data_IF_449892357260
#
_entry.id   IF_449892357260
#
_cell.length_a   1.000
_cell.length_b   1.000
_cell.length_c   1.000
_cell.angle_alpha   90.00
_cell.angle_beta   90.00
_cell.angle_gamma   90.00
#
_symmetry.space_group_name_H-M   'P 1'
#
loop_
_entity.id
_entity.type
_entity.pdbx_description
1 polymer ?
#
# COMPACT_ATOMS: atom_id res chain seq x y z
N UNK A 1 10.39 -6.90 -18.96
CA UNK A 1 11.96 -7.66 -18.88
C UNK A 1 11.88 -7.21 -17.48
N UNK A 2 11.80 -8.23 -16.33
CA UNK A 2 12.32 -7.73 -14.95
C UNK A 2 13.51 -7.19 -14.69
N UNK A 3 13.81 -6.19 -14.74
CA UNK A 3 15.28 -5.80 -13.95
C UNK A 3 15.68 -6.75 -12.76
N UNK A 4 16.57 -7.36 -12.98
CA UNK A 4 17.25 -8.26 -12.35
C UNK A 4 18.02 -8.17 -11.39
N UNK A 5 17.65 -7.07 -10.80
CA UNK A 5 18.07 -6.76 -9.26
C UNK A 5 17.36 -7.92 -8.44
N UNK A 6 17.95 -8.31 -7.52
CA UNK A 6 17.32 -9.38 -6.46
C UNK A 6 16.38 -9.13 -5.20
N UNK A 7 14.91 -9.41 -4.73
CA UNK A 7 14.48 -8.94 -4.61
C UNK A 7 14.57 -8.02 -3.22
N UNK A 8 15.55 -8.32 -2.30
CA UNK A 8 15.81 -8.03 -1.07
C UNK A 8 16.73 -6.86 -1.38
N UNK A 9 16.95 -5.84 -2.25
CA UNK A 9 17.31 -5.12 -2.44
C UNK A 9 16.57 -3.73 -2.86
N UNK A 10 15.57 -4.29 -3.76
CA UNK A 10 14.52 -3.17 -3.99
C UNK A 10 14.22 -2.64 -2.25
N UNK A 11 13.50 -4.12 -1.77
CA UNK A 11 12.94 -3.77 -0.50
C UNK A 11 13.62 -3.13 0.38
N UNK A 12 15.36 -2.98 0.38
CA UNK A 12 16.02 -2.62 1.32
C UNK A 12 16.01 -0.67 0.90
N UNK A 13 15.68 -0.63 -0.34
CA UNK A 13 16.07 1.42 -1.03
C UNK A 13 14.26 1.55 -0.88
N UNK A 14 13.75 1.16 -0.59
CA UNK A 14 12.22 1.49 -0.17
C UNK A 14 12.33 1.76 0.62
N UNK A 15 12.30 0.55 1.60
CA UNK A 15 12.79 1.25 3.45
C UNK A 15 13.83 2.68 3.68
N UNK A 16 14.45 2.73 3.10
CA UNK A 16 15.44 3.62 3.23
C UNK A 16 15.06 5.29 2.59
N UNK A 17 14.07 5.19 1.54
CA UNK A 17 13.87 5.75 1.01
C UNK A 17 12.67 6.48 1.57
N UNK A 18 11.75 5.69 2.56
CA UNK A 18 10.58 6.06 3.74
C UNK A 18 11.53 6.47 4.97
N UNK A 19 12.40 5.78 5.51
CA UNK A 19 12.81 6.43 6.86
C UNK A 19 13.71 7.69 6.24
N UNK A 20 13.90 8.42 4.76
CA UNK A 20 14.41 9.61 4.74
C UNK A 20 13.34 10.64 4.72
N UNK A 21 11.98 10.14 3.81
CA UNK A 21 10.90 11.51 4.21
C UNK A 21 10.31 10.74 5.39
N UNK A 22 10.33 10.27 6.44
CA UNK A 22 9.52 10.16 7.75
C UNK A 22 9.74 11.27 8.54
N UNK A 23 10.45 12.41 8.04
CA UNK A 23 10.66 13.43 8.69
C UNK A 23 9.85 14.38 8.55
N UNK A 24 9.71 14.70 6.77
CA UNK A 24 8.59 15.20 5.93
C UNK A 24 6.84 14.77 5.97
N UNK A 25 7.27 13.21 6.44
CA UNK A 25 5.88 12.58 5.62
C UNK A 25 4.79 12.94 5.99
N UNK A 26 4.70 13.44 7.55
CA UNK A 26 2.54 13.87 7.62
C UNK A 26 2.54 14.97 7.16
N UNK A 27 3.68 16.19 6.34
CA UNK A 27 3.27 17.01 5.88
C UNK A 27 2.49 16.84 4.15
N UNK A 28 2.69 16.27 3.95
CA UNK A 28 2.06 14.99 2.07
C UNK A 28 1.82 14.06 2.54
N UNK A 29 1.05 13.76 3.49
CA UNK A 29 0.47 12.28 3.42
C UNK A 29 -1.01 12.59 2.80
N UNK A 30 -1.15 13.95 2.56
CA UNK A 30 -2.68 13.61 1.88
C UNK A 30 -4.05 12.90 1.36
N UNK A 31 -2.73 12.10 -0.02
CA UNK A 31 -3.08 11.29 -0.70
C UNK A 31 -3.91 10.14 -0.16
N UNK A 32 -2.55 9.35 0.92
CA UNK A 32 -2.59 8.49 2.03
C UNK A 32 -3.91 8.33 3.02
N UNK A 33 -4.29 9.57 2.83
CA UNK A 33 -5.67 9.93 4.23
C UNK A 33 -6.44 10.17 2.84
N UNK A 34 -6.64 10.29 1.94
CA UNK A 34 -7.27 10.27 0.99
C UNK A 34 -8.00 8.75 0.41
N UNK A 35 -6.88 8.09 0.76
CA UNK A 35 -7.20 6.77 0.42
C UNK A 35 -7.83 6.52 1.23
N UNK A 36 -7.29 6.05 2.76
CA UNK A 36 -7.74 5.62 4.06
C UNK A 36 -9.57 6.17 3.93
N UNK A 37 -9.73 7.44 3.64
CA UNK A 37 -10.78 8.03 4.19
C UNK A 37 -12.24 6.83 3.35
N UNK A 38 -11.83 6.51 2.08
CA UNK A 38 -12.48 6.05 0.68
C UNK A 38 -12.62 4.65 0.74
N UNK A 39 -11.61 3.95 1.44
CA UNK A 39 -11.95 2.75 2.34
C UNK A 39 -12.58 2.30 3.46
N UNK A 40 -12.71 3.94 4.31
CA UNK A 40 -13.12 3.62 5.68
C UNK A 40 -14.88 3.40 4.98
N UNK A 41 -14.78 4.63 4.45
CA UNK A 41 -16.59 4.84 3.80
C UNK A 41 -16.93 2.84 3.01
N UNK A 42 -16.29 2.41 2.34
CA UNK A 42 -16.24 0.86 1.90
C UNK A 42 -16.70 0.36 3.11
N UNK A 43 -15.81 0.51 3.96
CA UNK A 43 -16.12 -0.33 5.33
C UNK A 43 -17.29 -0.43 5.63
N UNK A 44 -17.97 0.77 6.01
CA UNK A 44 -19.21 1.44 6.33
C UNK A 44 -20.42 0.53 5.34
N UNK A 45 -20.39 -0.42 4.69
CA UNK A 45 -21.17 -1.32 4.24
C UNK A 45 -21.26 -2.55 4.61
N UNK A 46 -20.02 -2.74 4.95
CA UNK A 46 -19.41 -4.12 5.42
C UNK A 46 -20.13 -4.70 7.02
N UNK A 47 -20.86 -5.55 7.35
CA UNK A 47 -21.14 -5.68 8.86
C UNK A 47 -19.59 -6.66 9.33
N UNK A 48 -18.81 -6.21 10.10
CA UNK A 48 -17.86 -6.48 10.41
C UNK A 48 -17.33 -6.54 12.09
N UNK A 49 -17.35 -7.33 13.41
CA UNK A 49 -17.01 -6.51 14.43
C UNK A 49 -15.81 -7.16 14.72
N UNK A 50 -14.86 -6.86 14.56
CA UNK A 50 -13.42 -7.79 14.67
C UNK A 50 -13.12 -6.91 16.12
N UNK A 51 -12.30 -8.32 16.91
CA UNK A 51 -11.38 -7.83 17.61
C UNK A 51 -10.14 -7.90 17.73
N UNK A 52 -9.36 -8.64 16.48
CA UNK A 52 -7.97 -8.32 15.89
C UNK A 52 -7.54 -7.83 15.11
N UNK A 53 -6.99 -6.24 14.97
CA UNK A 53 -6.84 -5.55 13.30
C UNK A 53 -5.62 -5.81 13.26
N UNK A 54 -5.21 -6.24 12.15
CA UNK A 54 -3.03 -5.57 11.37
C UNK A 54 -3.94 -4.69 10.36
N UNK A 55 -3.06 -3.84 11.12
CA UNK A 55 -2.74 -2.77 9.64
C UNK A 55 -1.24 -3.08 8.99
N UNK A 56 -1.66 -2.98 8.13
CA UNK A 56 -0.44 -4.00 7.09
C UNK A 56 0.50 -2.87 6.48
N UNK A 57 1.56 -2.14 7.03
CA UNK A 57 2.15 -1.29 6.37
C UNK A 57 1.92 0.01 6.87
N UNK A 58 1.41 0.30 7.94
CA UNK A 58 0.92 1.18 8.88
C UNK A 58 1.54 2.41 8.93
N UNK A 59 3.00 2.34 8.51
CA UNK A 59 3.76 3.17 8.59
C UNK A 59 4.07 4.30 9.93
N UNK A 60 3.29 5.89 10.26
CA UNK A 60 3.15 5.76 11.57
C UNK A 60 1.90 6.04 12.61
N UNK A 61 1.08 4.86 11.57
CA UNK A 61 -0.12 4.26 12.09
C UNK A 61 -1.32 5.74 11.87
N UNK A 62 -1.51 6.23 10.61
CA UNK A 62 -2.53 7.47 10.37
C UNK A 62 -3.41 6.92 11.08
N UNK A 63 -4.21 5.46 10.21
CA UNK A 63 -5.50 5.28 10.09
C UNK A 63 -6.28 4.82 11.74
N UNK A 64 -4.87 4.36 12.48
CA UNK A 64 -5.30 3.54 13.16
C UNK A 64 -6.29 4.73 14.23
N UNK A 65 -6.66 5.78 14.36
CA UNK A 65 -7.55 6.88 14.96
C UNK A 65 -9.11 6.38 14.61
N UNK A 66 -9.26 6.31 13.44
CA UNK A 66 -10.36 5.87 12.30
C UNK A 66 -10.83 4.38 12.55
N UNK A 67 -9.77 3.40 12.51
CA UNK A 67 -9.95 2.13 13.07
C UNK A 67 -10.84 2.05 13.99
N UNK A 68 -9.55 2.54 15.44
CA UNK A 68 -10.03 2.51 16.83
C UNK A 68 -11.25 3.16 17.23
N UNK A 69 -11.76 4.22 16.58
CA UNK A 69 -12.85 4.64 17.08
C UNK A 69 -14.02 4.01 16.08
N UNK A 70 -14.13 3.22 15.06
CA UNK A 70 -14.96 2.54 14.52
C UNK A 70 -14.82 1.19 15.48
N UNK A 71 -14.52 0.62 15.48
CA UNK A 71 -13.79 -0.82 16.44
C UNK A 71 -13.10 -0.35 18.10
N UNK A 72 -14.07 0.15 19.09
CA UNK A 72 -13.48 0.10 19.96
C UNK A 72 -13.10 -1.10 21.23
N UNK A 73 -13.60 -2.03 21.02
CA UNK A 73 -13.13 -3.17 21.51
C UNK A 73 -12.36 -4.09 20.38
N UNK A 74 -11.41 -3.41 19.37
CA UNK A 74 -10.52 -4.86 18.74
C UNK A 74 -9.35 -4.06 19.53
N UNK A 75 -8.74 -4.85 18.98
CA UNK A 75 -6.98 -4.46 19.93
C UNK A 75 -6.11 -4.43 18.33
N UNK A 76 -5.64 -2.67 18.20
CA UNK A 76 -5.22 -3.23 17.13
C UNK A 76 -3.25 -2.91 16.85
N UNK A 77 -2.89 -3.92 15.98
CA UNK A 77 -1.86 -4.25 15.56
C UNK A 77 -0.91 -3.27 14.42
N UNK A 78 0.13 -2.73 14.21
CA UNK A 78 0.44 -2.14 12.97
C UNK A 78 1.57 -2.57 12.72
N UNK A 79 1.92 -3.21 11.59
CA UNK A 79 3.02 -3.27 10.98
C UNK A 79 3.77 -3.11 9.57
N UNK A 80 4.86 -2.07 9.97
CA UNK A 80 5.80 -2.06 9.19
C UNK A 80 7.25 -2.22 8.81
N UNK A 81 7.49 -1.85 7.49
CA UNK A 81 9.54 -2.38 7.52
C UNK A 81 10.40 -1.31 7.95
N UNK A 82 10.15 0.14 8.25
CA UNK A 82 10.52 1.34 8.13
C UNK A 82 10.35 1.43 9.83
N UNK A 83 11.40 1.07 10.76
CA UNK A 83 11.38 1.26 11.91
C UNK A 83 11.30 2.49 12.54
N UNK A 84 11.79 3.15 11.49
CA UNK A 84 11.65 5.17 11.67
C UNK A 84 10.35 5.49 11.68
N UNK A 85 9.53 5.16 10.85
CA UNK A 85 7.99 5.55 10.83
C UNK A 85 7.03 4.42 12.37
N UNK A 86 7.81 3.75 12.64
CA UNK A 86 6.98 3.00 13.63
C UNK A 86 7.58 4.42 14.61
N UNK A 87 8.97 4.07 15.04
CA UNK A 87 9.13 4.93 16.21
C UNK A 87 8.51 6.21 16.42
N UNK A 88 8.45 6.95 15.05
CA UNK A 88 7.44 8.39 15.48
C UNK A 88 6.09 8.19 15.31
N UNK A 89 5.52 7.44 15.09
CA UNK A 89 4.25 6.90 15.73
C UNK A 89 3.87 6.55 17.07
N UNK A 90 5.09 6.46 17.06
CA UNK A 90 5.04 5.74 18.68
C UNK A 90 5.08 7.08 19.73
N UNK A 91 6.02 8.00 19.10
CA UNK A 91 5.81 9.27 19.91
C UNK A 91 4.53 10.26 19.60
N UNK A 92 4.25 10.17 18.97
CA UNK A 92 2.72 10.76 18.04
C UNK A 92 1.73 10.02 19.15
N UNK A 93 1.79 9.22 19.57
CA UNK A 93 0.65 8.37 19.90
C UNK A 93 1.28 9.11 21.77
N UNK A 94 2.54 9.04 22.02
CA UNK A 94 2.55 9.38 23.30
C UNK A 94 2.26 10.86 23.62
N UNK A 95 2.45 11.68 23.12
CA UNK A 95 2.18 12.95 22.59
C UNK A 95 0.44 13.39 22.88
N UNK A 96 -0.37 12.78 21.99
CA UNK A 96 -1.50 12.81 22.09
C UNK A 96 -2.15 12.45 23.21
N UNK A 97 -1.56 11.12 24.07
CA UNK A 97 -2.13 10.44 25.48
C UNK A 97 -1.53 11.81 26.87
N UNK A 98 -2.30 12.82 26.91
CA UNK A 98 -1.97 13.51 27.84
C UNK A 98 -1.49 12.45 29.21
N UNK A 99 -1.35 12.84 30.09
CA UNK A 99 -0.73 11.89 31.63
C UNK A 99 -2.05 11.10 32.15
N UNK A 100 -2.78 12.08 32.35
CA UNK A 100 -4.01 11.84 33.06
C UNK A 100 -4.97 11.08 32.31
N UNK A 101 -4.95 10.97 30.97
CA UNK A 101 -5.78 10.12 30.17
C UNK A 101 -5.12 8.18 30.23
N UNK A 102 -4.07 8.23 30.53
CA UNK A 102 -3.01 6.87 30.60
C UNK A 102 -3.82 6.50 31.67
N UNK A 103 -3.83 7.06 32.95
CA UNK A 103 -4.35 6.55 34.09
C UNK A 103 -6.13 6.25 33.98
N UNK A 104 -6.65 7.03 32.86
CA UNK A 104 -8.46 6.42 32.98
C UNK A 104 -8.36 5.73 32.18
N UNK A 105 -7.78 5.63 30.98
CA UNK A 105 -8.05 4.43 29.70
C UNK A 105 -7.21 3.15 29.86
N UNK A 106 -8.01 2.69 30.91
CA UNK A 106 -7.63 0.70 30.76
C UNK A 106 -8.50 -0.16 30.08
N UNK A 107 -8.67 0.22 28.96
CA UNK A 107 -9.70 -0.65 27.66
C UNK A 107 -8.15 -0.71 26.86
N UNK A 108 -8.76 -2.29 26.18
CA UNK A 108 -8.07 -2.72 25.56
C UNK A 108 -7.05 -2.16 24.43
N UNK A 109 -8.04 -0.70 23.81
CA UNK A 109 -7.25 0.04 22.68
C UNK A 109 -5.45 0.77 23.68
N UNK A 110 -5.41 0.45 24.26
CA UNK A 110 -4.61 1.60 25.45
C UNK A 110 -3.20 1.46 25.06
N UNK A 111 -3.05 0.56 24.39
CA UNK A 111 -1.55 -0.16 23.73
C UNK A 111 -1.48 -0.46 22.19
N UNK A 112 -1.23 0.66 21.39
CA UNK A 112 -0.92 0.58 20.20
C UNK A 112 -0.08 -0.55 19.91
N UNK A 113 0.31 -1.56 19.61
CA UNK A 113 1.38 -2.47 19.54
C UNK A 113 1.87 -2.18 18.37
N UNK A 114 3.21 -2.19 17.93
CA UNK A 114 3.87 -1.78 16.66
C UNK A 114 4.80 -2.99 16.27
N UNK A 115 5.08 -3.22 15.14
CA UNK A 115 5.78 -4.72 14.62
C UNK A 115 6.77 -4.09 13.75
N UNK A 116 8.16 -4.26 14.00
CA UNK A 116 8.87 -4.45 12.55
C UNK A 116 8.86 -4.87 11.85
N UNK A 117 8.26 -6.03 10.66
CA UNK A 117 8.27 -6.93 9.73
C UNK A 117 8.22 -6.98 8.77
N UNK A 118 7.81 -7.51 7.81
CA UNK A 118 8.60 -7.96 6.81
C UNK A 118 6.93 -8.61 5.84
N UNK A 119 5.99 -7.39 5.10
CA UNK A 119 4.93 -8.43 5.27
C UNK A 119 4.13 -9.73 4.45
N UNK A 120 5.67 -10.17 3.88
CA UNK A 120 5.51 -11.53 2.93
C UNK A 120 5.88 -12.89 4.00
N UNK A 121 6.16 -12.10 5.30
CA UNK A 121 6.41 -13.08 6.49
C UNK A 121 6.28 -12.44 7.86
N UNK A 122 5.43 -12.47 8.31
CA UNK A 122 4.82 -11.80 9.26
C UNK A 122 4.78 -13.06 10.64
N UNK A 123 5.57 -12.03 11.79
CA UNK A 123 5.77 -12.95 12.73
C UNK A 123 4.31 -13.13 13.78
N UNK A 124 2.94 -13.66 13.13
CA UNK A 124 2.05 -13.94 13.69
C UNK A 124 1.65 -15.55 13.31
N UNK A 125 0.62 -15.73 14.45
CA UNK A 125 0.32 -16.95 14.31
C UNK A 125 -0.65 -17.10 13.40
N UNK A 126 -1.02 -18.14 12.41
CA UNK A 126 -1.61 -18.54 11.77
C UNK A 126 -3.49 -17.93 12.66
N UNK A 127 -4.71 -18.05 11.66
CA UNK A 127 -5.78 -17.69 11.82
C UNK A 127 -6.05 -16.80 13.42
N UNK A 128 -5.16 -15.70 13.16
CA UNK A 128 -5.41 -14.80 15.00
C UNK A 128 -5.88 -13.06 14.58
N UNK A 129 -6.25 -13.28 13.27
CA UNK A 129 -6.34 -11.78 12.83
C UNK A 129 -7.79 -11.63 12.28
N UNK A 130 -9.05 -10.91 12.58
CA UNK A 130 -10.15 -10.70 12.47
C UNK A 130 -10.32 -9.61 10.79
N UNK A 131 -9.18 -8.31 10.58
CA UNK A 131 -9.60 -7.38 9.78
C UNK A 131 -8.28 -7.26 9.38
N UNK A 132 -7.43 -7.41 8.09
CA UNK A 132 -6.40 -6.53 7.55
C UNK A 132 -6.79 -5.23 7.17
N UNK A 133 -6.17 -4.20 7.57
CA UNK A 133 -6.66 -3.32 6.64
C UNK A 133 -5.00 -2.66 6.25
N UNK A 134 -4.86 -2.55 4.68
CA UNK A 134 -3.93 -2.01 3.95
C UNK A 134 -4.07 -1.48 3.13
N UNK A 135 -3.81 -0.02 3.62
CA UNK A 135 -3.79 1.90 2.52
C UNK A 135 -2.38 2.37 2.54
N UNK A 136 -2.41 1.78 0.51
CA UNK A 136 -1.30 2.19 -0.02
C UNK A 136 0.13 1.88 0.48
N UNK A 137 -0.14 0.59 0.55
CA UNK A 137 1.48 -0.15 1.19
C UNK A 137 1.24 -1.24 0.02
N UNK A 138 0.54 -1.99 -0.41
CA UNK A 138 1.02 -3.19 -1.37
C UNK A 138 1.54 -3.07 -2.49
N UNK A 139 1.45 -2.19 -2.97
CA UNK A 139 2.36 -1.49 -4.34
C UNK A 139 3.73 -1.35 -4.55
N UNK A 140 4.34 -1.57 -3.12
CA UNK A 140 6.02 -1.07 -2.58
C UNK A 140 6.45 -2.76 -2.59
N UNK A 141 5.08 -3.86 -2.70
CA UNK A 141 6.19 -5.37 -2.60
C UNK A 141 6.58 -5.97 -3.90
N UNK A 142 7.34 -6.77 -3.88
CA UNK A 142 7.95 -7.54 -5.00
C UNK A 142 7.16 -8.60 -5.23
N UNK A 143 6.30 -9.05 -4.15
CA UNK A 143 6.00 -10.31 -4.34
C UNK A 143 4.08 -10.43 -4.08
N UNK A 144 3.34 -9.94 -4.38
CA UNK A 144 1.93 -9.97 -4.43
C UNK A 144 1.74 -11.24 -3.60
N UNK A 145 1.78 -11.96 -4.70
CA UNK A 145 1.07 -13.40 -4.83
C UNK A 145 1.46 -13.83 -2.72
N UNK A 146 2.72 -14.03 -2.71
CA UNK A 146 3.05 -14.46 -1.28
C UNK A 146 2.87 -13.84 -0.41
N UNK A 147 2.38 -12.31 -0.10
CA UNK A 147 2.11 -11.49 0.77
C UNK A 147 0.47 -12.11 1.05
N UNK A 148 -0.65 -12.19 -0.45
CA UNK A 148 -1.73 -12.76 -0.43
C UNK A 148 -2.41 -14.38 0.44
N UNK A 149 -1.09 -15.10 0.13
CA UNK A 149 -1.18 -16.42 0.92
C UNK A 149 -0.43 -15.98 2.34
N UNK A 150 0.49 -14.94 2.76
CA UNK A 150 0.68 -14.52 4.21
C UNK A 150 -0.58 -14.06 4.88
N UNK A 151 -1.32 -12.92 4.59
CA UNK A 151 -2.44 -12.66 4.84
C UNK A 151 -3.53 -13.73 4.74
N UNK A 152 -4.01 -14.25 3.93
CA UNK A 152 -4.58 -15.44 4.14
C UNK A 152 -4.12 -16.45 5.18
N UNK A 153 -3.31 -16.65 5.30
CA UNK A 153 -2.76 -17.35 6.62
C UNK A 153 -2.50 -16.41 7.62
N UNK A 154 -2.58 -15.63 8.63
CA UNK A 154 -2.91 -14.85 9.64
C UNK A 154 -4.51 -14.31 9.83
N UNK A 155 -5.36 -14.21 8.60
CA UNK A 155 -6.77 -13.82 8.71
C UNK A 155 -7.41 -15.63 9.37
N UNK A 156 -8.60 -15.02 10.12
CA UNK A 156 -9.30 -16.07 10.55
C UNK A 156 -10.69 -16.61 9.23
N UNK A 157 -11.09 -17.60 9.47
CA UNK A 157 -12.18 -17.98 8.19
C UNK A 157 -13.26 -16.73 8.77
N UNK A 158 -13.70 -16.06 8.08
CA UNK A 158 -14.91 -15.32 7.74
C UNK A 158 -14.27 -13.90 8.27
N UNK A 159 -12.53 -13.88 8.33
CA UNK A 159 -11.97 -12.41 8.63
C UNK A 159 -11.87 -11.78 6.78
N UNK A 160 -11.51 -10.46 6.87
CA UNK A 160 -11.64 -9.02 5.49
C UNK A 160 -10.29 -9.09 5.97
N UNK A 161 -9.85 -8.74 4.25
CA UNK A 161 -9.00 -8.26 3.49
C UNK A 161 -9.45 -7.12 3.74
N UNK A 162 -8.74 -5.60 3.89
CA UNK A 162 -9.08 -4.54 2.91
C UNK A 162 -8.04 -4.00 2.33
N UNK A 163 -7.81 -3.44 1.46
CA UNK A 163 -6.91 -2.47 0.98
C UNK A 163 -6.69 -1.65 -0.30
N UNK A 164 -5.94 -0.92 -0.36
CA UNK A 164 -5.36 0.20 -1.48
C UNK A 164 -4.10 0.26 -1.98
N UNK A 165 -4.08 0.54 -3.66
CA UNK A 165 -2.84 0.36 -3.72
C UNK A 165 -3.18 1.30 -4.97
N UNK A 166 -2.10 1.90 -5.83
CA UNK A 166 -1.59 2.23 -7.27
C UNK A 166 -1.79 1.59 -8.24
N UNK A 167 -2.66 1.85 -9.48
CA UNK A 167 -3.06 1.40 -10.82
C UNK A 167 -1.67 2.21 -11.54
N UNK A 168 -2.10 1.34 -12.65
CA UNK A 168 -0.80 1.53 -14.28
C UNK A 168 -1.02 2.72 -14.55
N UNK A 169 -1.90 3.39 -14.61
CA UNK A 169 -1.99 5.02 -14.71
C UNK A 169 -1.48 5.93 -13.75
N UNK A 170 -1.17 5.35 -12.94
CA UNK A 170 -0.74 6.57 -11.73
C UNK A 170 0.93 6.99 -12.57
N UNK A 171 0.87 8.23 -12.25
CA UNK A 171 2.01 9.23 -13.01
C UNK A 171 2.27 8.94 -14.24
N UNK A 172 1.29 9.05 -15.10
CA UNK A 172 1.33 8.93 -16.30
C UNK A 172 2.31 9.98 -16.99
N UNK A 173 1.85 11.02 -17.06
CA UNK A 173 1.86 12.38 -17.14
C UNK A 173 3.65 12.89 -16.72
N UNK A 174 3.76 12.12 -16.08
CA UNK A 174 5.67 12.59 -15.33
C UNK A 174 6.16 11.44 -15.83
N UNK A 175 5.67 10.05 -16.14
CA UNK A 175 6.16 9.18 -16.99
C UNK A 175 6.25 9.56 -18.51
N UNK A 176 5.11 9.88 -19.16
CA UNK A 176 5.32 10.55 -20.80
C UNK A 176 6.58 11.48 -20.68
N UNK A 177 6.47 12.66 -19.82
CA UNK A 177 7.46 13.82 -19.42
C UNK A 177 9.23 12.67 -19.84
N UNK A 178 9.31 12.10 -18.99
CA UNK A 178 10.81 11.06 -18.61
C UNK A 178 10.95 10.83 -19.91
N UNK A 179 10.23 9.90 -20.27
CA UNK A 179 10.69 9.20 -21.71
C UNK A 179 10.82 10.03 -22.98
N UNK A 180 10.13 11.18 -23.12
CA UNK A 180 10.58 12.42 -24.05
C UNK A 180 11.87 12.99 -24.36
N UNK A 181 11.99 13.40 -22.04
CA UNK A 181 13.43 14.05 -21.93
C UNK A 181 14.47 13.12 -22.18
N UNK A 182 14.33 12.04 -22.19
CA UNK A 182 15.68 11.03 -22.35
C UNK A 182 15.18 9.46 -23.10
N UNK A 183 14.81 9.58 -24.02
CA UNK A 183 14.38 8.50 -25.47
C UNK A 183 15.84 7.67 -25.26
N UNK A 184 15.10 5.77 -24.95
CA UNK A 184 15.78 4.76 -24.87
C UNK A 184 16.04 4.96 -23.44
N UNK A 185 15.94 5.54 -22.68
CA UNK A 185 16.17 5.46 -21.29
C UNK A 185 15.53 4.22 -20.56
N UNK A 186 15.66 3.74 -19.30
CA UNK A 186 15.02 2.65 -18.30
C UNK A 186 13.74 3.73 -18.26
N UNK A 187 12.68 3.47 -17.98
CA UNK A 187 11.44 3.95 -17.12
C UNK A 187 12.01 4.28 -15.96
N UNK A 188 12.02 5.25 -15.56
CA UNK A 188 11.93 6.07 -14.02
C UNK A 188 11.01 6.36 -13.26
N UNK A 189 9.61 5.68 -13.76
CA UNK A 189 8.87 5.61 -12.55
C UNK A 189 8.64 4.38 -12.53
N UNK A 190 8.18 4.29 -11.24
CA UNK A 190 7.38 2.65 -10.92
C UNK A 190 6.08 2.08 -11.87
N UNK A 191 6.34 0.90 -12.13
CA UNK A 191 5.02 0.31 -12.68
C UNK A 191 4.39 -0.43 -11.91
N UNK A 192 2.99 -0.40 -12.08
CA UNK A 192 2.52 -0.53 -10.81
C UNK A 192 1.36 -1.96 -11.69
N UNK A 193 0.62 -2.74 -10.42
CA UNK A 193 0.11 -3.89 -11.00
C UNK A 193 -1.34 -3.80 -11.19
N UNK A 194 -1.84 -4.15 -12.87
CA UNK A 194 -3.51 -3.80 -12.69
C UNK A 194 -4.57 -4.46 -11.53
N UNK A 195 -5.55 -4.36 -11.64
CA UNK A 195 -6.14 -4.25 -10.68
C UNK A 195 -6.92 -5.80 -10.63
N UNK A 196 -7.33 -5.88 -12.24
CA UNK A 196 -7.47 -7.32 -12.86
C UNK A 196 -6.24 -8.66 -12.31
N UNK A 197 -5.09 -8.09 -12.03
CA UNK A 197 -4.02 -9.14 -12.22
C UNK A 197 -4.35 -9.37 -10.45
N UNK A 198 -4.42 -8.15 -9.86
CA UNK A 198 -4.71 -8.12 -8.28
C UNK A 198 -5.79 -9.00 -7.16
N UNK A 199 -6.78 -9.34 -8.52
CA UNK A 199 -8.01 -9.86 -8.27
C UNK A 199 -7.75 -11.05 -8.46
N UNK A 200 -7.35 -11.56 -9.86
CA UNK A 200 -6.23 -12.71 -10.26
C UNK A 200 -5.88 -13.04 -8.62
N UNK A 201 -4.43 -12.87 -8.12
CA UNK A 201 -3.84 -12.96 -7.49
C UNK A 201 -4.69 -12.91 -6.60
N UNK A 202 -5.11 -12.36 -5.76
CA UNK A 202 -6.86 -12.69 -4.59
C UNK A 202 -6.95 -14.12 -4.31
N UNK A 203 -7.59 -14.91 -5.70
CA UNK A 203 -8.09 -15.70 -6.05
C UNK A 203 -7.37 -17.03 -5.77
N UNK A 204 -5.89 -16.35 -6.18
CA UNK A 204 -4.62 -17.63 -6.04
C UNK A 204 -3.91 -17.79 -4.62
N UNK A 205 -4.23 -16.48 -4.14
CA UNK A 205 -3.96 -16.71 -2.52
C UNK A 205 -5.02 -17.12 -1.79
N UNK A 206 -6.23 -17.56 -2.35
CA UNK A 206 -6.91 -18.61 -1.05
C UNK A 206 -8.21 -17.45 -0.76
N UNK A 207 -8.53 -16.25 -1.29
CA UNK A 207 -9.53 -15.08 -1.25
C UNK A 207 -10.83 -15.79 -1.85
N UNK A 208 -11.70 -15.32 -1.08
CA UNK A 208 -13.03 -15.57 -2.22
C UNK A 208 -14.09 -14.11 -2.10
N UNK A 209 -14.39 -14.07 -3.50
CA UNK A 209 -15.20 -12.57 -3.52
C UNK A 209 -14.54 -11.77 -3.60
N UNK A 210 -13.50 -11.10 -4.57
CA UNK A 210 -12.65 -10.27 -3.95
C UNK A 210 -13.54 -9.01 -4.84
N UNK A 211 -13.88 -8.07 -4.27
CA UNK A 211 -14.19 -6.50 -4.76
C UNK A 211 -13.24 -5.82 -4.79
N UNK A 212 -13.30 -5.39 -6.52
CA UNK A 212 -12.17 -4.39 -7.14
C UNK A 212 -12.60 -2.99 -7.44
N UNK A 213 -12.31 -2.19 -7.37
CA UNK A 213 -12.81 -0.76 -8.10
C UNK A 213 -11.66 -0.07 -7.77
N UNK A 214 -11.55 1.36 -9.01
CA UNK A 214 -10.60 2.16 -9.57
C UNK A 214 -11.11 3.47 -9.34
N UNK A 215 -10.63 4.21 -9.38
CA UNK A 215 -10.98 5.51 -9.16
C UNK A 215 -9.56 6.54 -9.79
N UNK A 216 -9.91 7.48 -10.37
CA UNK A 216 -8.76 8.56 -10.87
C UNK A 216 -8.85 9.72 -10.00
N UNK A 217 -7.85 10.27 -9.54
CA UNK A 217 -7.61 11.20 -8.85
C UNK A 217 -6.38 12.22 -9.79
N UNK A 218 -6.74 13.29 -9.91
CA UNK A 218 -5.60 14.25 -10.92
C UNK A 218 -5.31 15.41 -9.63
N UNK A 219 -4.17 15.66 -9.36
CA UNK A 219 -3.66 16.64 -8.48
C UNK A 219 -2.94 17.40 -9.57
N UNK A 220 -2.63 19.09 -9.63
CA UNK A 220 -2.93 20.22 -10.79
C UNK A 220 -1.65 20.29 -9.83
N UNK A 221 -0.19 21.39 -10.15
CA UNK A 221 0.62 22.17 -9.73
C UNK A 221 0.90 23.68 -10.58
N UNK A 222 1.09 24.46 -10.11
CA UNK A 222 1.77 25.94 -10.56
C UNK A 222 3.13 25.51 -10.64
N UNK A 223 4.08 24.88 -9.77
CA UNK A 223 5.30 25.04 -9.70
C UNK A 223 5.35 23.25 -10.18
N UNK A 224 6.39 22.85 -10.96
CA UNK A 224 6.52 21.40 -11.00
C UNK A 224 7.35 21.04 -10.12
N UNK A 225 8.41 21.89 -9.59
CA UNK A 225 9.52 21.54 -8.47
C UNK A 225 8.10 21.21 -7.34
N UNK A 226 7.76 21.85 -7.04
CA UNK A 226 6.87 21.80 -6.15
C UNK A 226 5.88 20.02 -5.85
N UNK A 227 6.16 19.81 -6.67
CA UNK A 227 4.95 18.90 -7.45
C UNK A 227 5.86 17.22 -7.35
N UNK A 228 7.44 17.60 -7.41
CA UNK A 228 8.62 16.37 -7.15
C UNK A 228 9.01 16.63 -6.19
N UNK A 229 9.02 17.67 -4.98
CA UNK A 229 8.87 17.87 -3.45
C UNK A 229 8.21 17.04 -3.25
N UNK A 230 6.85 16.91 -3.27
CA UNK A 230 5.86 16.27 -2.43
C UNK A 230 5.97 15.10 -2.61
N UNK A 231 5.93 15.13 -4.19
CA UNK A 231 6.29 13.15 -4.35
C UNK A 231 7.40 12.76 -3.38
N UNK A 232 8.64 13.14 -3.77
CA UNK A 232 9.75 13.04 -3.18
C UNK A 232 9.52 12.82 -1.38
N UNK A 233 8.10 13.44 -0.93
CA UNK A 233 8.14 13.24 0.82
C UNK A 233 6.90 12.17 1.21
N UNK A 234 6.43 11.93 0.39
CA UNK A 234 4.84 11.06 0.49
C UNK A 234 5.80 9.35 0.28
N UNK A 235 7.46 9.50 0.21
CA UNK A 235 8.45 8.19 -0.15
C UNK A 235 7.89 7.85 -1.13
N UNK A 236 6.98 8.13 -2.32
CA UNK A 236 7.22 7.63 -3.59
C UNK A 236 8.08 8.27 -3.92
N UNK A 237 8.56 6.38 -4.45
CA UNK A 237 9.78 6.64 -4.77
C UNK A 237 9.89 6.30 -6.79
N UNK A 238 10.02 7.84 -7.12
CA UNK A 238 10.10 8.06 -8.62
C UNK A 238 11.93 7.87 -8.75
N UNK A 239 12.47 7.50 -7.31
CA UNK A 239 13.96 7.25 -7.00
C UNK A 239 14.22 5.60 -6.55
N UNK A 240 13.50 4.51 -7.01
CA UNK A 240 13.97 3.30 -6.95
C UNK A 240 14.66 2.98 -8.16
N UNK A 241 14.34 3.29 -8.88
CA UNK A 241 14.62 2.73 -10.25
C UNK A 241 16.23 3.94 -10.77
N UNK A 242 16.09 5.33 -10.08
CA UNK A 242 17.15 5.90 -10.47
C UNK A 242 18.59 5.69 -10.24
N UNK A 243 18.56 4.63 -8.81
CA UNK A 243 20.21 4.38 -8.47
C UNK A 243 20.90 3.47 -9.99
N UNK A 244 20.22 2.92 -10.85
CA UNK A 244 21.07 1.76 -11.91
C UNK A 244 21.85 3.20 -12.49
N UNK A 245 21.85 4.49 -12.60
CA UNK A 245 22.40 5.04 -14.00
C UNK A 245 22.99 6.55 -13.43
N UNK A 246 22.82 6.74 -12.57
CA UNK A 246 24.19 8.16 -11.67
C UNK A 246 23.48 8.78 -10.78
N UNK A 247 23.81 10.26 -10.65
CA UNK A 247 22.85 10.99 -10.37
C UNK A 247 22.61 11.86 -11.76
N UNK A 248 21.34 12.04 -11.05
CA UNK A 248 20.01 13.03 -11.60
C UNK A 248 20.40 13.88 -11.13
N UNK A 249 20.70 15.10 -12.98
CA UNK A 249 21.17 16.26 -12.61
C UNK A 249 19.86 16.97 -12.98
N UNK A 250 20.30 18.30 -12.79
CA UNK A 250 19.67 19.76 -12.78
C UNK A 250 18.83 19.69 -14.19
N UNK A 251 19.69 19.48 -14.83
CA UNK A 251 19.56 19.50 -16.51
C UNK A 251 18.61 18.29 -17.11
N UNK A 252 18.62 17.24 -16.00
CA UNK A 252 17.73 16.53 -16.48
C UNK A 252 15.95 16.82 -16.08
N UNK A 253 15.80 17.31 -14.93
CA UNK A 253 14.52 17.71 -14.38
C UNK A 253 14.17 18.51 -15.37
N UNK A 254 15.06 20.06 -15.56
CA UNK A 254 14.76 20.84 -16.56
C UNK A 254 13.95 20.02 -17.79
N UNK A 255 14.42 19.72 -18.33
CA UNK A 255 14.09 18.69 -19.49
C UNK A 255 13.03 17.96 -19.68
N UNK A 256 13.04 17.20 -18.06
CA UNK A 256 11.48 16.82 -17.82
C UNK A 256 10.20 17.58 -17.65
N UNK A 257 10.39 18.87 -16.88
CA UNK A 257 9.69 19.78 -17.00
C UNK A 257 9.11 20.22 -18.35
N UNK A 258 10.03 20.57 -19.18
CA UNK A 258 10.01 21.23 -20.43
C UNK A 258 8.98 20.21 -21.47
N UNK A 259 9.08 18.89 -20.98
CA UNK A 259 8.22 18.00 -21.47
C UNK A 259 6.77 17.43 -20.99
N UNK A 260 6.55 17.94 -19.94
CA UNK A 260 5.53 17.64 -18.86
C UNK A 260 4.50 18.36 -19.43
N UNK A 261 3.00 17.86 -19.51
CA UNK A 261 1.99 18.05 -20.19
C UNK A 261 1.35 18.93 -19.29
N UNK A 262 0.96 20.56 -19.94
CA UNK A 262 -0.09 21.32 -18.86
C UNK A 262 -0.97 21.18 -19.39
N UNK A 263 -2.21 21.54 -17.97
CA UNK A 263 -3.47 21.35 -18.37
C UNK A 263 -4.14 23.07 -19.18
N UNK A 264 -5.80 23.08 -19.40
CA UNK A 264 -6.01 23.98 -19.95
C UNK A 264 -5.61 25.32 -19.08
N UNK A 265 -5.04 25.39 -17.86
CA UNK A 265 -4.95 26.41 -16.89
C UNK A 265 -3.65 26.70 -16.87
N UNK A 266 -2.52 25.79 -18.15
CA UNK A 266 -1.38 26.19 -17.69
C UNK A 266 -0.40 25.21 -16.35
N UNK A 267 -1.43 24.62 -15.97
CA UNK A 267 -1.07 23.85 -15.25
C UNK A 267 -0.11 22.37 -15.05
N UNK A 268 0.73 21.83 -13.75
CA UNK A 268 1.21 20.34 -14.50
C UNK A 268 0.83 18.92 -13.71
N UNK A 269 -0.48 18.61 -14.09
CA UNK A 269 -1.47 17.22 -13.90
C UNK A 269 -0.18 16.29 -13.46
N UNK A 270 -0.40 15.46 -12.11
CA UNK A 270 -0.25 14.41 -11.75
C UNK A 270 -1.29 13.51 -11.54
N UNK A 271 -1.48 12.23 -12.59
CA UNK A 271 -2.60 11.36 -12.63
C UNK A 271 -2.09 10.42 -11.48
N UNK A 272 -3.37 10.12 -10.43
CA UNK A 272 -3.16 9.00 -9.52
C UNK A 272 -4.28 8.13 -9.70
N UNK A 273 -4.04 6.97 -10.11
CA UNK A 273 -5.31 5.52 -10.31
C UNK A 273 -4.88 4.79 -8.95
N UNK A 274 -6.32 5.10 -7.95
CA UNK A 274 -6.21 4.77 -6.61
C UNK A 274 -7.34 3.30 -7.08
N UNK A 275 -6.40 2.11 -6.98
CA UNK A 275 -6.90 0.72 -6.91
C UNK A 275 -8.03 0.42 -5.32
N UNK A 276 -8.81 -0.06 -4.88
CA UNK A 276 -9.16 -0.32 -3.85
C UNK A 276 -9.75 -1.97 -3.84
N UNK A 277 -9.41 -2.60 -2.73
CA UNK A 277 -10.10 -3.61 -2.89
C UNK A 277 -10.44 -4.34 -1.11
N UNK A 278 -11.34 -5.11 -1.66
CA UNK A 278 -11.47 -6.11 0.15
C UNK A 278 -11.82 -7.33 -0.73
N UNK A 279 -11.94 -8.67 0.16
CA UNK A 279 -11.82 -9.87 -0.18
C UNK A 279 -11.79 -10.40 1.19
N UNK A 280 -12.79 -12.18 1.25
CA UNK A 280 -13.03 -12.58 2.34
C UNK A 280 -11.92 -14.48 2.67
N UNK A 281 -11.09 -14.26 3.64
CA UNK A 281 -11.08 -15.25 3.84
C UNK A 281 -12.12 -16.56 4.15
N UNK A 282 -12.89 -17.21 3.04
CA UNK A 282 -13.83 -18.84 3.32
C UNK A 282 -13.36 -19.90 4.00
N UNK A 283 -13.93 -20.53 4.83
CA UNK A 283 -13.49 -22.03 5.18
C UNK A 283 -13.27 -22.69 3.36
N UNK A 284 -12.22 -23.26 3.59
CA UNK A 284 -12.24 -24.46 2.54
C UNK A 284 -13.73 -25.37 2.26
N UNK A 285 -13.98 -25.11 0.81
CA UNK A 285 -15.47 -25.49 0.40
C UNK A 285 -14.92 -27.46 0.72
N UNK A 286 -15.58 -27.97 1.57
CA UNK A 286 -15.68 -29.47 1.35
C UNK A 286 -16.84 -30.20 1.13
N UNK A 287 -16.67 -30.90 0.57
CA UNK A 287 -18.08 -31.57 -0.24
C UNK A 287 -18.68 -32.39 1.51
N UNK A 288 -19.91 -32.67 1.41
CA UNK A 288 -20.84 -33.11 2.06
C UNK A 288 -20.10 -34.45 3.06
N UNK A 289 -19.49 -35.23 2.81
CA UNK A 289 -18.70 -36.44 3.11
C UNK A 289 -17.18 -36.03 3.62
N UNK A 290 -17.25 -34.35 3.77
CA UNK A 290 -16.00 -34.09 5.04
C UNK A 290 -14.68 -33.98 4.10
N UNK A 291 -14.61 -34.45 2.19
CA UNK A 291 -13.92 -34.08 1.69
C UNK A 291 -13.35 -33.40 0.90
N UNK A 292 -11.93 -32.14 0.69
CA UNK A 292 -11.80 -31.21 0.55
C UNK A 292 -12.19 -31.29 -1.32
N UNK A 293 -12.60 -30.70 -1.74
CA UNK A 293 -13.01 -29.86 -2.99
C UNK A 293 -11.76 -29.14 -3.49
N UNK A 294 -11.06 -30.18 -4.46
CA UNK A 294 -9.95 -29.69 -5.06
C UNK A 294 -10.44 -29.04 -6.81
N UNK A 295 -10.78 -27.92 -6.81
CA UNK A 295 -11.18 -27.49 -8.06
C UNK A 295 -9.92 -27.94 -8.97
N UNK A 296 -9.73 -28.02 -10.07
CA UNK A 296 -8.66 -28.31 -11.00
C UNK A 296 -8.58 -27.22 -12.34
N UNK A 297 -8.41 -26.05 -11.87
CA UNK A 297 -8.66 -25.46 -13.50
C UNK A 297 -7.39 -25.60 -14.12
N UNK A 298 -7.97 -25.79 -15.27
CA UNK A 298 -7.32 -25.78 -17.28
C UNK A 298 -6.06 -25.07 -17.03
N UNK A 299 -4.67 -25.17 -17.31
CA UNK A 299 -3.70 -24.57 -17.71
C UNK A 299 -4.47 -24.43 -18.56
N UNK A 300 -3.81 -22.98 -19.07
CA UNK A 300 -4.02 -22.06 -20.17
C UNK A 300 -3.27 -22.40 -21.10
N UNK A 301 -3.65 -23.34 -22.38
CA UNK A 301 -3.01 -23.83 -23.26
C UNK A 301 -1.93 -23.21 -23.63
N UNK A 302 -0.24 -23.96 -24.00
CA UNK A 302 0.67 -23.03 -24.41
C UNK A 302 0.77 -23.36 -25.84
N UNK A 303 1.09 -22.08 -26.58
CA UNK A 303 0.74 -22.08 -28.13
C UNK A 303 1.89 -22.83 -28.46
N UNK A 304 1.64 -24.33 -29.01
CA UNK A 304 2.95 -24.53 -29.62
C UNK A 304 3.21 -23.85 -30.68
N UNK A 305 4.70 -23.99 -30.25
CA UNK A 305 5.74 -23.23 -31.11
C UNK A 305 6.08 -23.40 -32.81
#
# INVERSE_FOLDING_TARGET
MPTGEAPRFRRSRIRRAFDRAAPRFSGSDFLYREMARRMGERLDMVRLEPLQILDAGCGMGADRPMLCHRYPEAQWLGVDSSQVLLRQGRCIDLAATGFFRRLLNQGRNARAMRVGADLNALPLSGQCMDLIWSNAALHWLDDLPETFKEFNRVLRVGGLLMFSLFGPDTLKELRLATQLAAPGSVDRTLSFTDMHDVGDMLVHGGFSDPVMDMETLTLTYADPWQALRELKNMGSCVATHFAAHGLTTKRFWNAVIAQWPRDAEGRYPLTFELVQGHAWKMAAKQHEDGRAVVNFMPRPDRPLR
#
